data_IF_799442712891
#
_entry.id   IF_799442712891
#
_cell.length_a   1.000
_cell.length_b   1.000
_cell.length_c   1.000
_cell.angle_alpha   90.00
_cell.angle_beta   90.00
_cell.angle_gamma   90.00
#
_symmetry.space_group_name_H-M   'P 1'
#
loop_
_entity.id
_entity.type
_entity.pdbx_description
1 polymer ?
#
# COMPACT_ATOMS: atom_id res chain seq x y z
N UNK A 1 -54.15 -23.29 45.43
CA UNK A 1 -53.12 -23.47 45.78
C UNK A 1 -52.19 -22.74 45.49
N UNK A 2 -51.56 -22.14 46.74
CA UNK A 2 -49.98 -21.25 45.99
C UNK A 2 -48.65 -21.70 46.47
N UNK A 3 -48.00 -21.61 45.57
CA UNK A 3 -46.30 -21.70 45.95
C UNK A 3 -45.44 -20.72 45.40
N UNK A 4 -45.49 -20.17 46.10
CA UNK A 4 -44.68 -19.11 45.81
C UNK A 4 -43.46 -19.01 46.62
N UNK A 5 -41.88 -18.35 45.67
CA UNK A 5 -40.79 -19.11 45.92
C UNK A 5 -39.89 -17.82 45.90
N UNK A 6 -39.31 -17.39 47.40
CA UNK A 6 -38.73 -16.04 47.43
C UNK A 6 -37.12 -16.85 47.24
N UNK A 7 -36.04 -16.24 46.62
CA UNK A 7 -34.74 -15.70 46.92
C UNK A 7 -34.03 -14.91 46.29
N UNK A 8 -34.13 -13.84 47.61
CA UNK A 8 -32.96 -13.68 48.22
C UNK A 8 -31.32 -13.29 47.32
N UNK A 9 -31.29 -12.06 47.50
CA UNK A 9 -29.77 -11.52 46.70
C UNK A 9 -28.79 -12.09 47.49
N UNK A 10 -27.21 -11.87 46.76
CA UNK A 10 -26.38 -11.76 47.89
C UNK A 10 -25.63 -10.42 46.80
N UNK A 11 -25.90 -9.35 47.54
CA UNK A 11 -24.92 -8.44 47.42
C UNK A 11 -23.62 -8.61 47.84
N UNK A 12 -22.61 -8.85 47.33
CA UNK A 12 -21.23 -8.14 48.09
C UNK A 12 -20.37 -7.15 47.43
N UNK A 13 -20.48 -6.03 48.35
CA UNK A 13 -20.17 -5.31 48.90
C UNK A 13 -18.52 -5.40 49.08
N UNK A 14 -17.62 -5.77 48.29
CA UNK A 14 -16.09 -5.81 48.54
C UNK A 14 -15.48 -4.34 48.72
N UNK A 15 -15.65 -4.26 50.03
CA UNK A 15 -14.64 -2.92 50.49
C UNK A 15 -13.15 -3.36 50.76
N UNK A 16 -12.57 -2.83 50.01
CA UNK A 16 -10.70 -3.09 49.86
C UNK A 16 -10.29 -1.55 50.64
N UNK A 17 -10.09 -1.94 51.07
CA UNK A 17 -8.89 -0.84 52.48
C UNK A 17 -7.82 -1.44 51.96
N UNK A 18 -6.80 -0.51 51.51
CA UNK A 18 -5.12 -0.40 51.82
C UNK A 18 -4.67 0.42 51.18
N UNK A 19 -4.79 1.76 52.19
CA UNK A 19 -3.51 2.86 51.58
C UNK A 19 -2.26 3.18 50.99
N UNK A 20 -2.00 3.69 50.51
CA UNK A 20 -0.64 3.85 49.97
C UNK A 20 -0.39 5.23 48.84
N UNK A 21 -0.46 6.22 49.26
CA UNK A 21 -0.76 7.41 49.10
C UNK A 21 0.59 8.17 49.26
N UNK A 22 1.51 7.98 49.03
CA UNK A 22 2.64 8.68 49.50
C UNK A 22 3.76 8.47 48.24
N UNK A 23 3.66 8.26 47.15
CA UNK A 23 4.44 8.09 46.08
C UNK A 23 3.51 8.96 44.74
N UNK A 24 2.27 9.94 45.25
CA UNK A 24 1.58 10.63 44.24
C UNK A 24 2.27 12.05 43.79
N UNK A 25 3.07 12.18 43.97
CA UNK A 25 4.09 13.46 43.28
C UNK A 25 5.23 13.23 42.10
N UNK A 26 5.74 12.08 41.74
CA UNK A 26 6.08 12.47 40.50
C UNK A 26 5.40 12.78 39.20
N UNK A 27 5.12 14.10 38.83
CA UNK A 27 4.55 14.38 37.51
C UNK A 27 4.86 13.12 36.71
N UNK A 28 3.59 12.35 36.67
CA UNK A 28 3.26 11.62 35.56
C UNK A 28 2.47 12.40 34.17
N UNK A 29 3.78 13.07 34.09
CA UNK A 29 4.21 13.11 32.36
C UNK A 29 3.98 12.12 31.65
N UNK A 30 3.23 11.62 31.50
CA UNK A 30 2.35 10.92 30.73
C UNK A 30 3.02 10.88 29.23
N UNK A 31 4.16 10.55 28.97
CA UNK A 31 4.84 10.49 27.86
C UNK A 31 3.93 10.34 26.36
N UNK A 32 3.49 11.20 26.44
CA UNK A 32 2.72 11.49 24.92
C UNK A 32 3.24 10.57 23.53
N UNK A 33 4.47 10.51 23.41
CA UNK A 33 5.56 9.90 22.65
C UNK A 33 5.41 8.68 22.84
N UNK A 34 4.85 7.78 24.36
CA UNK A 34 5.05 6.20 24.39
C UNK A 34 3.66 5.51 24.24
N UNK A 35 3.78 5.32 22.66
CA UNK A 35 2.52 4.06 22.08
C UNK A 35 2.33 3.34 23.25
N UNK A 36 3.05 2.28 23.57
CA UNK A 36 2.61 1.46 24.70
C UNK A 36 1.46 1.88 25.61
N UNK A 37 1.18 3.31 26.25
CA UNK A 37 0.63 3.87 27.33
C UNK A 37 -0.51 4.55 26.86
N UNK A 38 -0.93 4.49 25.36
CA UNK A 38 -2.12 4.68 24.78
C UNK A 38 -3.38 3.83 24.78
N UNK A 39 -4.37 4.16 25.28
CA UNK A 39 -5.62 3.38 25.05
C UNK A 39 -6.08 2.91 23.64
N UNK A 40 -6.80 2.14 23.24
CA UNK A 40 -7.60 2.16 22.22
C UNK A 40 -8.43 2.73 21.80
N UNK A 41 -9.04 3.95 22.76
CA UNK A 41 -9.30 5.03 21.98
C UNK A 41 -8.97 5.94 21.50
N UNK A 42 -7.73 6.23 22.05
CA UNK A 42 -6.85 6.99 21.52
C UNK A 42 -6.31 6.99 20.60
N UNK A 43 -6.11 5.93 19.71
CA UNK A 43 -5.62 5.25 18.54
C UNK A 43 -6.54 5.96 17.25
N UNK A 44 -7.86 5.13 17.64
CA UNK A 44 -9.12 5.45 16.95
C UNK A 44 -9.26 7.20 16.98
N UNK A 45 -9.28 7.79 17.71
CA UNK A 45 -9.28 9.02 17.32
C UNK A 45 -7.99 9.51 17.20
N UNK A 46 -6.95 9.37 16.99
CA UNK A 46 -5.87 9.77 15.73
C UNK A 46 -5.90 9.32 14.82
N UNK A 47 -6.34 8.00 14.39
CA UNK A 47 -6.72 7.49 13.09
C UNK A 47 -7.61 8.39 12.08
N UNK A 48 -9.09 8.68 13.01
CA UNK A 48 -9.92 10.05 12.41
C UNK A 48 -9.07 10.84 12.01
N UNK A 49 -8.63 11.60 12.50
CA UNK A 49 -7.62 12.35 12.10
C UNK A 49 -7.26 12.26 10.77
N UNK A 50 -6.85 11.36 10.45
CA UNK A 50 -5.85 10.97 9.37
C UNK A 50 -7.17 10.54 8.04
N UNK A 51 -8.66 10.30 8.45
CA UNK A 51 -9.56 10.07 7.81
C UNK A 51 -9.37 8.77 7.33
N UNK A 52 -9.41 8.00 8.44
CA UNK A 52 -9.45 6.67 8.67
C UNK A 52 -11.05 6.10 9.34
N UNK A 53 -11.52 5.75 8.69
CA UNK A 53 -13.06 4.97 9.41
C UNK A 53 -12.70 3.35 10.13
N UNK A 54 -12.52 3.40 11.26
CA UNK A 54 -12.05 2.17 12.16
C UNK A 54 -13.66 1.43 12.77
N UNK A 55 -13.91 0.07 12.99
CA UNK A 55 -14.53 -0.91 13.89
C UNK A 55 -14.38 -0.59 15.05
N UNK A 56 -15.23 -0.68 15.49
CA UNK A 56 -15.53 -0.86 17.29
C UNK A 56 -14.29 -1.69 17.90
N UNK A 57 -15.14 -3.11 16.67
CA UNK A 57 -14.30 -4.79 17.25
C UNK A 57 -12.64 -4.25 17.13
N UNK A 58 -11.72 -3.80 16.52
CA UNK A 58 -10.67 -4.28 16.20
C UNK A 58 -9.68 -4.14 17.28
N UNK A 59 -8.10 -4.62 17.71
CA UNK A 59 -8.15 -4.95 18.69
C UNK A 59 -6.94 -3.62 18.70
N UNK A 60 -6.33 -3.24 20.33
CA UNK A 60 -5.40 -2.08 20.39
C UNK A 60 -4.06 -2.68 19.98
N UNK A 61 -3.73 -3.94 19.65
CA UNK A 61 -2.28 -4.10 18.67
C UNK A 61 -3.10 -3.98 17.20
N UNK A 62 -4.06 -4.27 16.47
CA UNK A 62 -4.29 -3.56 15.39
C UNK A 62 -4.36 -2.37 14.70
N UNK A 63 -4.77 -1.47 16.02
CA UNK A 63 -4.49 -0.34 16.00
C UNK A 63 -3.32 0.64 15.75
N UNK A 64 -2.26 -0.36 17.28
CA UNK A 64 -1.13 0.39 16.96
C UNK A 64 -0.15 -0.07 15.62
N UNK A 65 -0.40 -0.78 14.91
CA UNK A 65 0.57 -1.27 13.75
C UNK A 65 -0.29 -0.20 12.55
N UNK A 66 -1.35 -0.16 12.53
CA UNK A 66 -2.28 0.81 11.39
C UNK A 66 -1.74 1.97 11.64
N UNK A 67 -1.57 2.76 12.87
CA UNK A 67 -1.09 3.92 13.12
C UNK A 67 -0.06 4.31 12.97
N UNK A 68 1.02 2.96 12.96
CA UNK A 68 2.91 2.92 12.98
C UNK A 68 2.82 3.27 10.88
N UNK A 69 1.84 2.14 10.64
CA UNK A 69 2.28 2.54 9.17
C UNK A 69 1.10 3.43 7.87
N UNK A 70 0.67 4.21 8.79
CA UNK A 70 0.41 5.72 8.26
C UNK A 70 1.52 6.82 9.21
N UNK A 71 1.62 7.11 10.07
CA UNK A 71 2.39 8.05 10.67
C UNK A 71 3.57 8.40 9.93
N UNK A 72 4.27 7.02 8.99
CA UNK A 72 5.38 7.63 8.23
C UNK A 72 5.20 8.14 7.14
N UNK A 73 3.57 8.59 6.42
CA UNK A 73 3.28 9.57 5.47
C UNK A 73 2.87 10.81 5.64
N UNK A 74 2.97 10.97 7.11
CA UNK A 74 2.12 12.30 7.50
C UNK A 74 3.24 13.15 7.29
N UNK A 75 5.05 12.22 7.96
CA UNK A 75 6.59 13.26 7.64
C UNK A 75 7.10 13.48 5.77
N UNK A 76 6.45 13.48 5.30
CA UNK A 76 7.22 14.09 3.89
C UNK A 76 6.52 14.96 2.81
N UNK A 77 5.10 16.11 3.68
CA UNK A 77 4.69 16.40 2.95
C UNK A 77 4.91 17.79 3.42
N UNK A 78 6.10 18.32 3.96
CA UNK A 78 6.05 19.34 4.16
C UNK A 78 7.25 20.63 3.88
N UNK A 79 8.14 19.46 3.04
CA UNK A 79 8.83 20.11 1.54
C UNK A 79 8.65 20.49 0.49
N UNK A 80 7.81 20.36 0.03
CA UNK A 80 7.30 21.01 -1.89
C UNK A 80 6.58 22.25 -1.65
N UNK A 81 6.01 22.89 -0.47
CA UNK A 81 5.47 24.00 -0.24
C UNK A 81 6.06 25.50 -0.22
N UNK A 82 7.22 25.62 -0.39
CA UNK A 82 7.87 26.79 -0.70
C UNK A 82 7.75 27.44 -1.87
N UNK A 83 6.80 27.81 -1.95
CA UNK A 83 6.67 29.35 -3.09
C UNK A 83 7.51 30.11 -2.95
N UNK A 84 8.13 30.10 -3.86
CA UNK A 84 8.91 31.13 -4.07
C UNK A 84 8.70 32.63 -4.11
N UNK A 85 7.86 33.49 -3.08
CA UNK A 85 8.10 34.55 -3.04
C UNK A 85 9.34 35.65 -3.60
N UNK A 86 9.33 35.29 -5.02
CA UNK A 86 10.13 36.81 -5.02
C UNK A 86 9.48 37.80 -5.49
N UNK A 87 10.28 38.67 -4.91
CA UNK A 87 10.80 40.29 -5.62
C UNK A 87 9.16 40.85 -5.11
N UNK A 88 8.68 41.37 -3.93
CA UNK A 88 8.65 42.81 -3.91
C UNK A 88 8.87 44.13 -3.77
N UNK A 89 10.10 45.05 -4.64
CA UNK A 89 9.97 46.47 -4.25
C UNK A 89 10.82 47.16 -5.29
N UNK A 90 9.99 47.97 -5.99
CA UNK A 90 10.55 49.54 -6.49
C UNK A 90 10.49 49.89 -7.88
N UNK A 91 9.51 50.42 -8.02
CA UNK A 91 9.61 51.70 -9.23
C UNK A 91 9.10 51.40 -10.82
N UNK A 92 7.67 51.71 -10.95
CA UNK A 92 7.05 53.24 -11.27
C UNK A 92 6.37 52.94 -12.93
N UNK A 93 5.70 53.81 -13.79
CA UNK A 93 4.91 53.01 -14.46
C UNK A 93 5.22 53.66 -16.28
N UNK A 94 4.83 52.92 -16.85
CA UNK A 94 5.17 53.38 -18.36
C UNK A 94 3.66 52.89 -19.04
N UNK A 95 2.69 53.41 -19.83
CA UNK A 95 1.90 53.75 -20.82
C UNK A 95 1.73 52.81 -22.11
N UNK A 96 0.11 52.42 -21.88
CA UNK A 96 0.05 52.41 -23.60
C UNK A 96 0.35 51.90 -24.42
N UNK A 97 0.42 50.88 -25.06
CA UNK A 97 0.46 50.90 -27.03
C UNK A 97 -0.88 49.71 -27.27
N UNK A 98 -1.98 50.03 -28.05
CA UNK A 98 -2.62 49.76 -28.52
C UNK A 98 -2.34 47.98 -29.84
N UNK A 99 -2.57 47.17 -29.14
CA UNK A 99 -2.77 45.93 -29.99
C UNK A 99 -4.24 45.83 -30.39
N UNK A 100 -4.37 46.07 -31.51
CA UNK A 100 -6.04 45.15 -32.09
C UNK A 100 -5.54 43.79 -32.43
N UNK A 101 -6.62 43.41 -32.49
CA UNK A 101 -5.74 41.66 -32.85
C UNK A 101 -6.87 40.64 -32.08
N UNK A 102 -8.00 40.18 -33.07
CA UNK A 102 -8.19 39.18 -33.64
C UNK A 102 -9.46 38.45 -32.58
N UNK A 103 -10.22 38.01 -31.92
CA UNK A 103 -11.57 36.88 -32.06
C UNK A 103 -11.05 36.23 -32.59
N UNK A 104 -10.69 34.97 -32.05
CA UNK A 104 -11.44 33.20 -31.97
C UNK A 104 -11.59 32.83 -31.55
N UNK A 105 -13.20 32.51 -31.22
CA UNK A 105 -14.03 31.56 -29.93
C UNK A 105 -12.92 30.44 -29.69
N UNK A 106 -11.87 30.02 -28.39
CA UNK A 106 -11.76 29.00 -27.96
C UNK A 106 -12.27 29.02 -26.63
N UNK A 107 -13.67 27.76 -27.14
CA UNK A 107 -13.58 26.57 -26.38
C UNK A 107 -12.83 25.71 -25.31
N UNK A 108 -12.31 26.68 -24.31
CA UNK A 108 -10.84 25.62 -23.65
C UNK A 108 -11.83 25.19 -22.66
N UNK A 109 -12.74 23.99 -23.45
CA UNK A 109 -13.53 22.72 -22.92
C UNK A 109 -12.03 22.70 -21.14
N UNK A 110 -12.84 22.60 -20.12
CA UNK A 110 -12.37 22.10 -19.23
C UNK A 110 -11.67 20.96 -19.58
N UNK A 111 -10.19 20.56 -19.28
CA UNK A 111 -9.19 19.23 -19.49
C UNK A 111 -9.55 18.80 -18.02
N UNK A 112 -11.26 18.29 -18.22
CA UNK A 112 -10.80 17.18 -16.94
C UNK A 112 -9.42 16.30 -17.10
N UNK A 113 -8.61 16.60 -16.39
CA UNK A 113 -7.78 15.57 -16.27
C UNK A 113 -8.39 14.62 -16.08
N UNK A 114 -8.21 13.50 -16.62
CA UNK A 114 -9.07 12.32 -16.31
C UNK A 114 -7.63 11.74 -15.82
N UNK A 115 -8.06 11.88 -14.54
CA UNK A 115 -7.41 10.79 -13.54
C UNK A 115 -7.31 9.24 -14.33
N UNK A 116 -6.40 9.04 -14.36
CA UNK A 116 -6.18 7.54 -15.52
C UNK A 116 -6.83 6.77 -13.84
N UNK A 117 -7.88 6.78 -14.50
CA UNK A 117 -8.89 5.23 -13.58
C UNK A 117 -8.28 4.42 -12.63
N UNK A 118 -7.48 5.06 -11.48
CA UNK A 118 -6.48 4.25 -11.07
C UNK A 118 -6.82 2.65 -10.72
N UNK A 119 -6.50 1.92 -11.72
CA UNK A 119 -7.38 0.43 -11.51
C UNK A 119 -7.12 -0.02 -9.86
N UNK A 120 -8.30 -0.44 -9.78
CA UNK A 120 -8.53 -0.80 -8.04
C UNK A 120 -6.83 -1.51 -7.63
N UNK A 121 -6.04 -1.04 -6.63
CA UNK A 121 -4.67 -1.07 -6.40
C UNK A 121 -4.92 -3.17 -6.20
N UNK A 122 -5.89 -3.63 -5.75
CA UNK A 122 -6.15 -5.18 -5.66
C UNK A 122 -6.63 -5.86 -6.48
N UNK A 123 -6.30 -7.04 -6.81
CA UNK A 123 -6.96 -7.90 -7.91
C UNK A 123 -8.26 -7.97 -7.27
N UNK A 124 -8.91 -9.12 -8.51
CA UNK A 124 -10.32 -9.83 -8.10
C UNK A 124 -10.26 -10.87 -6.77
N UNK A 125 -8.96 -10.83 -5.97
CA UNK A 125 -8.91 -11.95 -5.34
C UNK A 125 -8.17 -11.05 -4.26
N UNK A 126 -8.03 -9.72 -4.08
CA UNK A 126 -7.48 -8.72 -2.89
C UNK A 126 -5.95 -8.31 -2.85
N UNK A 127 -5.58 -9.35 -3.77
CA UNK A 127 -4.04 -9.04 -3.63
C UNK A 127 -3.74 -7.87 -4.49
N UNK A 128 -2.15 -6.88 -4.25
CA UNK A 128 -1.80 -6.10 -4.72
C UNK A 128 -1.21 -6.11 -6.16
N UNK A 129 -1.85 -5.26 -7.24
CA UNK A 129 -1.75 -5.77 -8.20
C UNK A 129 0.12 -4.90 -8.29
N UNK A 130 0.83 -5.73 -9.18
CA UNK A 130 2.37 -5.51 -9.55
C UNK A 130 2.16 -5.06 -11.43
N UNK A 131 2.95 -3.76 -11.59
CA UNK A 131 3.19 -3.37 -12.97
C UNK A 131 4.20 -3.15 -13.47
N UNK A 132 5.12 -3.79 -14.60
CA UNK A 132 5.77 -3.76 -15.05
C UNK A 132 6.16 -3.53 -16.38
N UNK A 133 6.29 -2.40 -16.92
CA UNK A 133 6.50 -1.89 -18.57
C UNK A 133 5.21 -1.44 -19.05
N UNK A 134 4.31 -0.67 -18.02
CA UNK A 134 2.99 -0.57 -18.32
C UNK A 134 1.90 -1.91 -18.44
N UNK A 135 2.51 -3.09 -18.20
CA UNK A 135 1.54 -4.04 -18.26
C UNK A 135 1.50 -5.12 -16.51
N UNK A 136 0.66 -5.28 -16.50
CA UNK A 136 -0.32 -6.15 -15.14
C UNK A 136 0.95 -7.13 -14.97
N UNK A 137 1.82 -7.79 -13.72
CA UNK A 137 2.65 -8.59 -13.89
C UNK A 137 1.36 -9.90 -13.19
N UNK A 138 1.88 -11.14 -13.63
CA UNK A 138 0.37 -12.30 -13.77
C UNK A 138 1.23 -12.34 -12.10
N UNK A 139 -0.01 -12.27 -11.22
CA UNK A 139 0.16 -12.67 -9.57
C UNK A 139 0.00 -14.60 -9.43
N UNK A 140 -0.46 -14.94 -10.04
CA UNK A 140 -0.66 -16.77 -10.36
C UNK A 140 0.93 -17.14 -10.60
N UNK A 141 1.26 -16.80 -11.68
CA UNK A 141 3.04 -16.99 -12.26
C UNK A 141 4.16 -16.90 -11.18
N UNK A 142 3.94 -15.93 -9.89
CA UNK A 142 4.78 -15.32 -9.64
C UNK A 142 4.39 -16.32 -7.77
N UNK A 143 3.27 -17.26 -7.81
CA UNK A 143 3.54 -17.89 -7.07
C UNK A 143 3.86 -19.64 -7.17
N UNK A 144 3.71 -19.61 -5.51
CA UNK A 144 4.86 -21.35 -5.74
C UNK A 144 4.32 -22.42 -6.77
N UNK A 145 3.04 -22.52 -7.24
CA UNK A 145 2.65 -22.76 -8.33
C UNK A 145 2.89 -22.84 -9.92
N UNK A 146 3.25 -21.50 -9.53
CA UNK A 146 3.03 -20.82 -11.18
C UNK A 146 1.59 -20.36 -11.84
N UNK A 147 1.56 -20.55 -13.05
CA UNK A 147 0.83 -19.67 -14.11
C UNK A 147 0.59 -20.69 -15.00
N UNK A 148 -0.69 -21.89 -14.61
CA UNK A 148 -0.96 -22.55 -15.25
C UNK A 148 -1.61 -22.42 -16.75
N UNK A 149 -2.23 -21.07 -17.28
CA UNK A 149 -2.76 -20.76 -18.31
C UNK A 149 -1.52 -20.69 -19.64
N UNK A 150 -1.83 -21.34 -20.95
CA UNK A 150 -0.92 -21.78 -21.85
C UNK A 150 -1.09 -19.99 -22.31
N UNK A 151 -2.06 -19.51 -22.21
CA UNK A 151 -2.26 -18.26 -23.00
C UNK A 151 -2.46 -17.26 -21.95
N UNK A 152 -1.22 -16.50 -21.36
CA UNK A 152 -1.66 -15.86 -20.16
C UNK A 152 -1.63 -14.04 -20.51
N UNK A 153 -2.67 -13.55 -20.33
CA UNK A 153 -2.88 -11.81 -21.41
C UNK A 153 -2.00 -11.08 -19.73
N UNK A 154 -1.44 -11.34 -19.01
CA UNK A 154 -0.90 -10.98 -17.93
C UNK A 154 0.42 -11.07 -18.03
N UNK A 155 1.88 -10.58 -17.86
CA UNK A 155 3.32 -10.73 -17.73
C UNK A 155 3.48 -11.54 -16.75
N UNK A 156 4.48 -12.58 -17.84
CA UNK A 156 4.94 -13.31 -16.68
C UNK A 156 6.33 -12.89 -16.40
N UNK A 157 6.63 -12.22 -15.40
CA UNK A 157 7.85 -11.75 -14.76
C UNK A 157 7.86 -11.79 -13.34
N UNK A 158 9.38 -11.56 -13.06
CA UNK A 158 9.61 -11.83 -11.36
C UNK A 158 9.46 -10.66 -10.71
N UNK A 159 8.06 -10.60 -9.43
CA UNK A 159 8.17 -9.18 -9.23
C UNK A 159 9.33 -8.66 -8.12
N UNK A 160 10.26 -9.31 -7.99
CA UNK A 160 11.14 -9.01 -7.24
C UNK A 160 12.32 -8.26 -7.97
N UNK A 161 12.70 -8.99 -9.24
CA UNK A 161 13.78 -8.74 -10.14
C UNK A 161 13.44 -8.74 -11.58
N UNK A 162 11.94 -8.37 -11.65
CA UNK A 162 11.25 -8.22 -13.44
C UNK A 162 11.97 -9.17 -14.47
N UNK A 163 12.82 -10.29 -14.16
CA UNK A 163 12.98 -11.37 -15.13
C UNK A 163 12.31 -11.95 -15.42
N UNK A 164 11.81 -12.30 -16.56
CA UNK A 164 11.03 -13.49 -17.18
C UNK A 164 11.28 -15.13 -17.48
N UNK A 165 12.73 -14.77 -16.74
CA UNK A 165 12.88 -16.18 -16.70
C UNK A 165 12.83 -17.62 -15.50
N UNK A 166 12.35 -16.54 -14.15
CA UNK A 166 11.65 -17.45 -12.99
C UNK A 166 10.96 -16.90 -12.02
N UNK A 167 10.03 -17.33 -11.46
CA UNK A 167 9.16 -16.72 -10.62
C UNK A 167 9.47 -16.29 -9.04
N UNK A 168 8.64 -15.41 -8.59
CA UNK A 168 9.07 -14.86 -7.33
C UNK A 168 9.56 -15.63 -6.42
N UNK A 169 9.60 -17.26 -5.98
CA UNK A 169 9.74 -18.16 -5.13
C UNK A 169 11.09 -18.56 -5.56
N UNK A 170 11.33 -18.37 -6.50
CA UNK A 170 12.65 -19.17 -7.12
C UNK A 170 13.23 -17.78 -7.37
N UNK A 171 13.50 -16.98 -7.22
CA UNK A 171 14.21 -15.26 -7.79
C UNK A 171 15.30 -15.23 -6.71
N UNK A 172 16.98 -15.58 -7.01
CA UNK A 172 17.96 -15.23 -6.07
C UNK A 172 18.05 -14.01 -6.15
N UNK A 173 17.94 -13.01 -6.74
CA UNK A 173 18.00 -11.78 -7.13
C UNK A 173 17.55 -10.62 -5.69
N UNK A 174 18.26 -10.44 -4.58
CA UNK A 174 18.40 -9.26 -3.97
C UNK A 174 17.49 -8.40 -3.64
N UNK A 175 16.79 -8.25 -3.37
CA UNK A 175 15.61 -7.40 -2.97
C UNK A 175 15.40 -5.88 -3.05
N UNK A 176 16.93 -5.53 -2.89
CA UNK A 176 17.50 -4.17 -2.47
C UNK A 176 17.79 -3.28 -3.19
N UNK A 177 17.64 -3.67 -4.51
CA UNK A 177 18.62 -2.95 -5.79
C UNK A 177 17.76 -2.75 -6.81
N UNK A 178 16.37 -2.77 -6.81
CA UNK A 178 15.65 -2.47 -8.22
C UNK A 178 14.86 -0.75 -8.55
N UNK A 179 15.36 0.20 -7.90
CA UNK A 179 14.98 1.35 -7.91
C UNK A 179 15.99 1.95 -8.54
N UNK A 180 17.49 1.72 -8.66
CA UNK A 180 17.80 2.43 -9.77
C UNK A 180 18.49 1.81 -10.70
N UNK A 181 18.29 2.49 -11.94
CA UNK A 181 18.37 1.59 -13.28
C UNK A 181 17.71 1.10 -14.42
N UNK A 182 16.93 0.90 -15.02
CA UNK A 182 16.72 0.62 -15.94
C UNK A 182 16.10 1.94 -16.77
N UNK A 183 17.51 2.64 -17.83
CA UNK A 183 17.42 3.59 -19.26
C UNK A 183 16.78 2.56 -20.34
N UNK A 184 15.94 3.03 -21.10
CA UNK A 184 15.25 2.28 -21.83
C UNK A 184 16.11 1.78 -23.51
N UNK A 185 16.57 0.08 -23.72
CA UNK A 185 17.24 0.19 -24.77
C UNK A 185 16.19 -0.06 -25.76
N UNK A 186 15.69 1.00 -26.15
CA UNK A 186 15.28 -0.02 -27.24
C UNK A 186 15.91 -0.55 -28.56
N UNK A 187 14.51 -1.54 -29.17
CA UNK A 187 14.99 -2.49 -30.35
C UNK A 187 16.05 -3.87 -30.07
N UNK A 188 15.86 -4.85 -29.91
CA UNK A 188 16.18 -5.98 -30.56
C UNK A 188 14.89 -7.22 -30.49
N UNK A 189 13.93 -7.44 -31.77
CA UNK A 189 13.07 -8.08 -32.12
C UNK A 189 13.91 -9.49 -32.37
N UNK A 190 13.97 -10.56 -31.59
CA UNK A 190 13.43 -11.98 -32.45
C UNK A 190 13.98 -13.20 -31.46
N UNK A 191 13.06 -14.10 -30.88
CA UNK A 191 12.92 -15.07 -30.94
C UNK A 191 11.96 -15.94 -31.59
N UNK A 192 12.25 -16.99 -32.69
CA UNK A 192 11.42 -17.91 -33.04
C UNK A 192 11.36 -18.86 -32.55
N UNK A 193 10.30 -19.41 -32.34
CA UNK A 193 9.52 -20.94 -32.86
C UNK A 193 10.58 -21.81 -32.70
N UNK A 194 10.53 -23.12 -31.62
CA UNK A 194 11.20 -23.82 -31.38
C UNK A 194 10.69 -25.00 -30.84
N UNK A 195 9.33 -25.60 -31.14
CA UNK A 195 8.87 -27.17 -30.71
C UNK A 195 10.25 -27.89 -30.92
N UNK A 196 10.44 -28.82 -30.03
CA UNK A 196 11.26 -29.74 -30.26
C UNK A 196 10.58 -31.20 -29.29
N UNK A 197 9.89 -31.68 -30.26
CA UNK A 197 9.41 -32.92 -29.75
C UNK A 197 11.06 -33.86 -29.42
N UNK A 198 11.27 -33.98 -28.25
CA UNK A 198 12.18 -35.48 -28.09
C UNK A 198 11.54 -36.65 -27.62
N UNK A 199 11.21 -37.61 -28.62
CA UNK A 199 10.26 -38.46 -28.43
C UNK A 199 11.73 -39.79 -27.86
N UNK A 200 11.24 -40.09 -26.27
CA UNK A 200 12.29 -40.80 -25.72
C UNK A 200 11.58 -42.42 -25.68
N UNK A 201 11.84 -43.24 -26.66
CA UNK A 201 11.54 -44.54 -26.95
C UNK A 201 12.58 -45.05 -26.28
N UNK A 202 12.72 -45.71 -24.47
CA UNK A 202 13.01 -46.46 -24.18
C UNK A 202 13.20 -47.85 -24.37
N UNK A 203 13.67 -48.81 -25.73
CA UNK A 203 13.78 -50.31 -25.76
C UNK A 203 14.15 -50.69 -24.87
N UNK A 204 13.28 -51.82 -24.17
CA UNK A 204 13.48 -52.71 -23.17
C UNK A 204 14.66 -53.81 -24.24
N UNK A 205 15.86 -54.51 -23.03
CA UNK A 205 16.47 -55.31 -23.67
C UNK A 205 15.61 -56.78 -23.12
N UNK A 206 15.15 -58.08 -24.02
CA UNK A 206 15.29 -59.18 -23.52
C UNK A 206 16.66 -59.59 -23.64
N UNK A 207 16.68 -60.65 -22.44
CA UNK A 207 17.50 -61.51 -22.04
C UNK A 207 16.60 -62.85 -22.09
N UNK A 208 17.47 -63.47 -23.85
CA UNK A 208 17.27 -65.03 -23.73
C UNK A 208 18.95 -65.45 -23.63
N UNK A 209 18.98 -66.09 -22.52
CA UNK A 209 19.54 -67.50 -22.58
C UNK A 209 20.28 -67.99 -21.13
#
# INVERSE_FOLDING_TARGET
>A
MASSTRRTGCSRNRQHPYNNEENATQSSQWDMENLENWTGARFRDELRKLGINIPKSWSKTVLKQLYLDNKERLCTDEREGATVAADDHIRQPRECSDHQGIHVDSNLGYNRSVRPNMPNKLDKQGRSRVFSDGKEVCNNYNNVRGCFRTTCNLLHACSTCRSTGHPAPTCTGNRQNHHNVHVPQKYSQTYKNSTSSKDFTQTKPDNKS
#
